data_IF_841326816327
#
_entry.id   IF_841326816327
#
_cell.length_a   1.000
_cell.length_b   1.000
_cell.length_c   1.000
_cell.angle_alpha   90.00
_cell.angle_beta   90.00
_cell.angle_gamma   90.00
#
_symmetry.space_group_name_H-M   'P 1'
#
loop_
_entity.id
_entity.type
_entity.pdbx_description
1 polymer ?
#
# COMPACT_ATOMS: atom_id res chain seq x y z
N UNK A 1 -22.28 -2.63 -4.77
CA UNK A 1 -21.82 -2.52 -3.80
C UNK A 1 -20.45 -1.77 -3.87
N UNK A 2 -20.37 -0.68 -2.58
CA UNK A 2 -19.19 0.40 -3.21
C UNK A 2 -18.22 0.61 -1.42
N UNK A 3 -17.03 1.00 -1.68
CA UNK A 3 -16.44 1.41 -0.55
C UNK A 3 -17.25 2.92 0.59
N UNK A 4 -16.65 2.86 1.56
CA UNK A 4 -16.77 3.64 2.58
C UNK A 4 -17.00 5.26 1.85
N UNK A 5 -15.84 5.46 0.82
CA UNK A 5 -16.41 6.80 -0.05
C UNK A 5 -17.49 6.55 -0.79
N UNK A 6 -17.71 5.61 -1.42
CA UNK A 6 -18.66 6.06 -2.49
C UNK A 6 -20.21 5.54 -1.44
N UNK A 7 -20.51 5.25 -0.20
CA UNK A 7 -21.62 5.16 0.69
C UNK A 7 -22.25 6.24 0.63
N UNK A 8 -20.69 7.74 1.03
CA UNK A 8 -21.13 8.52 1.57
C UNK A 8 -20.80 9.77 0.62
N UNK A 9 -20.73 9.85 -0.76
CA UNK A 9 -20.91 10.33 -1.82
C UNK A 9 -22.65 10.09 -2.30
N UNK A 10 -23.07 8.91 -2.12
CA UNK A 10 -24.39 8.40 -2.59
C UNK A 10 -25.41 8.75 -1.36
N UNK A 11 -24.79 9.19 0.15
CA UNK A 11 -25.66 9.52 0.70
C UNK A 11 -25.78 11.32 0.95
N UNK A 12 -24.62 12.15 0.07
CA UNK A 12 -24.94 13.24 -0.20
C UNK A 12 -25.67 13.55 -1.59
N UNK A 13 -25.94 12.65 -2.59
CA UNK A 13 -26.32 12.52 -3.63
C UNK A 13 -28.26 12.51 -3.59
N UNK A 14 -28.31 11.90 -2.00
CA UNK A 14 -29.60 11.31 -2.06
C UNK A 14 -30.18 11.97 -0.56
N UNK A 15 -30.12 13.19 -0.28
CA UNK A 15 -30.47 13.68 0.82
C UNK A 15 -31.84 13.00 1.86
N UNK A 16 -32.76 12.67 0.92
CA UNK A 16 -33.79 12.38 1.49
C UNK A 16 -34.55 10.68 1.31
N UNK A 17 -33.18 10.48 1.04
CA UNK A 17 -33.43 8.52 1.18
C UNK A 17 -32.37 8.40 1.91
N UNK A 18 -32.15 7.14 2.93
CA UNK A 18 -31.15 6.79 3.81
C UNK A 18 -30.30 6.14 2.79
N UNK A 19 -28.70 6.04 2.77
CA UNK A 19 -28.24 5.04 2.46
C UNK A 19 -27.53 4.19 3.59
N UNK A 20 -27.14 2.99 3.07
CA UNK A 20 -26.90 2.34 4.16
C UNK A 20 -25.67 1.13 3.36
N UNK A 21 -24.37 0.81 4.09
CA UNK A 21 -23.31 0.33 3.69
C UNK A 21 -23.58 -1.15 3.67
N UNK A 22 -23.25 -2.19 2.83
CA UNK A 22 -23.20 -3.15 2.72
C UNK A 22 -22.18 -4.28 2.96
N UNK A 23 -21.06 -3.23 3.10
CA UNK A 23 -19.95 -3.59 3.44
C UNK A 23 -19.00 -3.14 4.08
N UNK A 24 -18.11 -3.61 5.37
CA UNK A 24 -16.72 -2.54 5.75
C UNK A 24 -15.72 -2.60 4.41
N UNK A 25 -15.21 -1.25 4.49
CA UNK A 25 -14.19 -0.85 3.58
C UNK A 25 -13.05 -0.87 4.30
N UNK A 26 -11.90 -2.33 4.13
CA UNK A 26 -10.78 -2.56 5.06
C UNK A 26 -9.78 -1.94 4.37
N UNK A 27 -9.44 -1.96 3.51
CA UNK A 27 -8.48 -1.07 2.65
C UNK A 27 -8.78 -0.84 1.21
N UNK A 28 -7.32 -0.19 0.74
CA UNK A 28 -6.92 0.41 -0.79
C UNK A 28 -6.38 -0.95 -1.41
N UNK A 29 -6.81 -1.86 -2.46
CA UNK A 29 -6.53 -2.67 -2.54
C UNK A 29 -6.71 -2.65 -4.12
N UNK A 30 -6.07 -3.87 -4.98
CA UNK A 30 -5.84 -4.19 -6.30
C UNK A 30 -7.12 -5.73 -6.39
N UNK A 31 -8.00 -6.22 -7.71
CA UNK A 31 -8.39 -7.47 -7.66
C UNK A 31 -6.87 -8.39 -8.17
N UNK A 32 -6.62 -9.24 -7.51
CA UNK A 32 -6.08 -10.11 -7.93
C UNK A 32 -6.63 -11.29 -8.92
N UNK A 33 -7.71 -11.84 -8.49
CA UNK A 33 -9.02 -12.56 -9.22
C UNK A 33 -9.96 -12.27 -8.42
N UNK A 34 -11.18 -12.44 -9.75
CA UNK A 34 -12.58 -12.61 -9.14
C UNK A 34 -12.36 -13.25 -7.10
N UNK A 35 -13.17 -12.43 -6.75
CA UNK A 35 -13.24 -12.81 -5.30
C UNK A 35 -12.20 -12.72 -4.56
N UNK A 36 -11.34 -12.03 -4.84
CA UNK A 36 -9.79 -12.00 -3.81
C UNK A 36 -8.85 -10.58 -4.31
N UNK A 37 -9.18 -9.75 -3.37
CA UNK A 37 -8.72 -8.31 -3.35
C UNK A 37 -6.74 -8.51 -2.43
N UNK A 38 -6.25 -8.00 -3.12
CA UNK A 38 -4.57 -7.92 -2.42
C UNK A 38 -4.61 -6.12 -1.98
N UNK A 39 -4.66 -6.00 -0.26
CA UNK A 39 -4.18 -4.41 0.04
C UNK A 39 -2.44 -4.05 -0.81
N UNK A 40 -2.83 -2.83 -1.60
CA UNK A 40 -1.81 -2.28 -2.60
C UNK A 40 -1.18 -0.95 -1.56
N UNK A 41 -2.57 -0.53 -0.89
CA UNK A 41 -1.45 1.07 -0.52
C UNK A 41 -2.73 1.66 0.58
N UNK A 42 -1.59 1.96 1.62
CA UNK A 42 -2.08 2.53 3.08
C UNK A 42 -2.22 3.75 3.22
N UNK A 43 -2.65 4.68 1.69
CA UNK A 43 -2.87 5.86 2.07
C UNK A 43 -2.55 6.81 2.63
N UNK A 44 -0.89 6.76 2.88
CA UNK A 44 -0.39 7.12 3.99
C UNK A 44 0.45 8.52 3.43
N UNK A 45 0.46 9.55 2.31
CA UNK A 45 1.01 11.06 2.04
C UNK A 45 2.57 10.84 1.43
N UNK A 46 3.14 10.04 2.03
CA UNK A 46 4.64 9.63 2.00
C UNK A 46 5.37 8.46 1.20
N UNK A 47 4.96 8.64 -0.65
CA UNK A 47 5.42 7.64 -0.83
C UNK A 47 6.72 7.57 -1.22
N UNK A 48 6.78 6.01 -1.49
CA UNK A 48 7.90 5.33 -1.50
C UNK A 48 8.42 4.58 -2.37
N UNK A 49 7.46 4.16 -3.32
CA UNK A 49 7.30 3.52 -4.62
C UNK A 49 8.51 3.33 -6.00
N UNK A 50 8.80 5.13 -5.71
CA UNK A 50 10.00 5.07 -6.75
C UNK A 50 11.57 4.35 -6.44
N UNK A 51 11.29 4.22 -4.99
CA UNK A 51 12.84 3.74 -4.37
C UNK A 51 12.63 2.26 -4.04
N UNK A 52 11.85 1.27 -4.61
CA UNK A 52 11.33 0.31 -3.93
C UNK A 52 11.31 -0.68 -5.44
N UNK A 53 10.80 -0.07 -6.37
CA UNK A 53 10.98 -1.15 -7.83
C UNK A 53 8.90 -0.64 -7.86
N UNK A 54 8.17 0.16 -6.88
CA UNK A 54 6.61 0.23 -7.46
C UNK A 54 6.19 -0.98 -6.46
N UNK A 55 6.75 -1.66 -5.06
CA UNK A 55 6.15 -2.37 -4.61
C UNK A 55 6.19 -1.84 -3.30
N UNK A 56 5.08 -1.93 -2.41
CA UNK A 56 5.38 -0.59 -0.81
C UNK A 56 5.57 -1.73 0.06
N UNK A 57 6.87 -1.44 0.59
CA UNK A 57 7.22 -1.65 1.45
C UNK A 57 6.37 -1.73 3.02
N UNK A 58 5.82 -0.65 3.01
CA UNK A 58 4.57 -0.41 4.42
C UNK A 58 3.76 -1.54 4.08
N UNK A 59 3.54 -1.82 3.23
CA UNK A 59 1.72 -2.61 2.96
C UNK A 59 2.24 -3.82 2.79
N UNK A 60 2.96 -3.73 1.57
CA UNK A 60 3.45 -5.58 1.61
C UNK A 60 4.21 -6.51 2.44
N UNK A 61 4.82 -5.81 3.27
CA UNK A 61 5.67 -6.45 3.97
C UNK A 61 4.42 -6.69 5.83
N UNK A 62 5.18 -7.35 6.49
CA UNK A 62 4.35 -7.86 7.53
C UNK A 62 5.19 -7.00 8.13
N UNK A 63 5.93 -6.34 8.61
CA UNK A 63 6.85 -5.57 9.26
C UNK A 63 6.74 -4.15 9.16
N UNK A 64 6.32 -3.49 7.56
CA UNK A 64 6.09 -2.93 7.33
C UNK A 64 7.50 -1.88 7.29
N UNK A 65 8.64 -2.42 7.08
CA UNK A 65 10.06 -1.48 6.91
C UNK A 65 10.53 -1.43 5.94
N UNK A 66 10.60 0.51 6.30
CA UNK A 66 11.40 0.99 4.98
C UNK A 66 12.91 0.53 4.57
N UNK A 67 13.56 0.24 5.68
CA UNK A 67 14.81 0.32 4.96
C UNK A 67 15.27 -1.63 5.16
N UNK A 68 14.37 -2.44 4.32
CA UNK A 68 14.97 -4.00 4.89
C UNK A 68 16.08 -4.46 4.77
N UNK A 69 16.39 -5.58 3.79
CA UNK A 69 15.69 -6.68 4.54
C UNK A 69 15.69 -6.80 5.97
N UNK A 70 14.99 -7.87 6.72
CA UNK A 70 15.06 -8.17 7.89
C UNK A 70 15.50 -9.31 8.30
N UNK A 71 16.17 -9.69 7.64
CA UNK A 71 16.76 -11.30 8.01
C UNK A 71 15.45 -12.84 7.70
N UNK A 72 14.60 -11.86 8.33
CA UNK A 72 13.61 -13.20 8.13
C UNK A 72 12.85 -13.74 6.80
N UNK A 73 13.57 -13.77 6.07
CA UNK A 73 12.99 -14.86 4.67
C UNK A 73 13.56 -16.15 4.65
N UNK A 74 12.74 -17.10 4.50
CA UNK A 74 12.53 -18.43 4.21
C UNK A 74 13.40 -18.89 3.38
N UNK A 75 13.84 -19.79 3.20
CA UNK A 75 14.56 -20.56 1.72
C UNK A 75 13.44 -20.56 0.93
N UNK A 76 13.42 -20.16 -0.04
CA UNK A 76 12.76 -19.58 -1.32
C UNK A 76 12.18 -17.99 -1.76
N UNK A 77 12.31 -17.64 -0.58
CA UNK A 77 12.13 -15.71 -0.63
C UNK A 77 10.56 -15.75 -0.14
N UNK A 78 9.55 -16.67 0.79
CA UNK A 78 8.89 -16.55 1.36
C UNK A 78 9.09 -15.71 2.88
N UNK A 79 8.05 -15.15 3.58
CA UNK A 79 8.23 -14.34 4.72
C UNK A 79 7.91 -15.76 5.80
N UNK A 80 8.98 -14.93 7.20
CA UNK A 80 8.75 -15.57 8.08
C UNK A 80 7.24 -16.23 8.81
N UNK A 81 6.45 -15.04 8.97
CA UNK A 81 5.26 -14.97 9.33
C UNK A 81 4.67 -15.41 8.54
N UNK A 82 4.33 -15.75 7.53
CA UNK A 82 3.41 -16.68 6.95
C UNK A 82 4.38 -17.14 5.10
N UNK A 83 4.40 -18.73 5.79
CA UNK A 83 5.38 -19.53 4.69
C UNK A 83 4.47 -19.49 3.02
N UNK A 84 3.41 -18.80 2.79
CA UNK A 84 2.48 -18.75 1.75
C UNK A 84 2.69 -17.57 0.97
N UNK A 85 2.97 -16.43 2.11
CA UNK A 85 3.26 -14.70 1.56
C UNK A 85 4.73 -14.54 1.20
N UNK A 86 4.62 -14.14 0.01
CA UNK A 86 6.14 -13.70 -0.76
C UNK A 86 6.48 -12.43 0.21
N UNK A 87 8.07 -12.47 0.31
CA UNK A 87 8.57 -11.93 1.35
C UNK A 87 8.94 -10.32 0.05
N UNK A 88 8.06 -9.26 0.51
CA UNK A 88 8.36 -8.02 0.13
C UNK A 88 9.58 -7.24 -0.12
N UNK A 89 10.95 -7.71 0.60
CA UNK A 89 12.18 -7.35 -0.10
C UNK A 89 12.56 -8.19 -1.22
N UNK A 90 12.51 -9.66 -1.25
CA UNK A 90 12.91 -10.27 -2.55
C UNK A 90 12.10 -9.94 -2.97
N UNK A 91 10.89 -9.66 -3.20
CA UNK A 91 10.28 -9.39 -4.52
C UNK A 91 10.90 -7.57 -5.25
N UNK A 92 11.37 -6.80 -4.39
CA UNK A 92 11.93 -5.81 -4.46
C UNK A 92 12.80 -5.84 -4.99
N UNK A 93 13.80 -7.04 -4.27
CA UNK A 93 15.38 -6.83 -4.98
C UNK A 93 15.51 -7.36 -6.45
N UNK A 94 13.90 -8.42 -6.73
CA UNK A 94 14.40 -8.71 -7.82
C UNK A 94 13.52 -8.06 -9.18
N UNK A 95 13.20 -7.13 -8.55
CA UNK A 95 12.37 -5.95 -9.82
C UNK A 95 13.67 -4.98 -9.98
N UNK A 96 14.19 -4.16 -8.89
CA UNK A 96 15.76 -3.43 -8.75
C UNK A 96 16.48 -3.90 -9.76
N UNK A 97 16.71 -5.17 -9.85
CA UNK A 97 18.04 -6.04 -10.12
C UNK A 97 17.44 -6.01 -11.90
N UNK A 98 16.00 -6.60 -12.23
CA UNK A 98 16.00 -6.31 -13.60
C UNK A 98 15.84 -4.71 -14.13
N UNK A 99 16.12 -3.40 -13.39
CA UNK A 99 15.81 -2.38 -13.83
C UNK A 99 17.14 -1.90 -13.82
N UNK A 100 18.29 -2.34 -13.25
CA UNK A 100 19.92 -1.99 -12.95
C UNK A 100 19.66 -1.24 -11.73
N UNK A 101 18.87 -1.07 -10.72
CA UNK A 101 19.25 0.29 -9.72
C UNK A 101 18.79 -0.77 -7.96
N UNK A 102 19.83 -1.64 -8.27
CA UNK A 102 20.47 -2.14 -6.70
C UNK A 102 21.08 -1.48 -5.93
N UNK A 103 21.42 0.39 -6.34
CA UNK A 103 22.23 1.14 -5.63
C UNK A 103 20.92 1.52 -4.70
N UNK A 104 19.74 1.47 -5.22
CA UNK A 104 18.86 1.94 -4.09
C UNK A 104 18.65 1.08 -2.68
N UNK A 105 19.11 -0.31 -2.87
CA UNK A 105 18.47 -0.52 -1.51
C UNK A 105 19.86 -0.63 -0.24
N UNK A 106 20.98 -0.04 -1.05
CA UNK A 106 22.31 0.34 -0.02
C UNK A 106 22.08 1.70 0.59
N UNK A 107 21.24 2.40 0.45
CA UNK A 107 20.63 3.93 0.54
C UNK A 107 20.26 3.48 1.99
N UNK A 108 20.44 4.72 2.84
CA UNK A 108 19.72 4.47 3.78
C UNK A 108 18.64 5.98 3.74
N UNK A 109 17.62 5.20 4.28
CA UNK A 109 16.32 6.17 4.25
C UNK A 109 15.50 6.55 5.77
N UNK A 110 15.43 7.74 5.47
CA UNK A 110 14.96 8.72 6.79
C UNK A 110 13.45 7.97 6.98
N UNK A 111 13.50 7.89 8.36
CA UNK A 111 12.30 7.52 8.54
C UNK A 111 10.60 8.00 8.13
N UNK A 112 9.86 7.51 8.07
CA UNK A 112 8.19 7.78 6.98
C UNK A 112 7.69 8.68 7.74
N UNK A 113 7.50 9.86 7.19
CA UNK A 113 6.55 10.69 7.95
C UNK A 113 4.79 10.33 8.07
N UNK A 114 4.76 10.07 8.90
CA UNK A 114 3.22 9.58 9.10
C UNK A 114 2.09 10.42 9.57
N UNK A 115 2.80 12.10 9.69
CA UNK A 115 1.87 12.68 9.42
C UNK A 115 1.28 13.76 8.43
N UNK A 116 1.99 13.21 7.15
CA UNK A 116 1.76 14.10 5.88
C UNK A 116 0.32 14.37 5.47
N UNK A 117 -0.51 13.29 5.62
CA UNK A 117 -1.83 13.78 5.60
C UNK A 117 -2.61 14.32 6.55
N UNK A 118 -2.86 15.30 6.73
CA UNK A 118 -3.93 15.92 7.82
C UNK A 118 -5.00 14.88 7.25
N UNK A 119 -5.70 14.79 8.57
CA UNK A 119 -7.07 14.47 8.62
C UNK A 119 -8.05 15.24 9.22
N UNK A 120 -9.64 15.65 8.40
CA UNK A 120 -9.82 15.13 7.31
C UNK A 120 -8.77 15.78 6.10
N UNK A 121 -8.68 15.02 4.74
CA UNK A 121 -7.73 15.41 3.93
C UNK A 121 -8.50 16.23 3.02
N UNK A 122 -7.68 17.65 2.42
CA UNK A 122 -8.43 18.07 1.53
C UNK A 122 -6.99 18.76 0.75
N UNK A 123 -7.04 18.70 -1.11
CA UNK A 123 -5.87 18.49 -1.76
C UNK A 123 -6.63 19.25 -2.59
N UNK A 124 -6.46 20.43 -3.09
CA UNK A 124 -7.13 21.36 -4.12
C UNK A 124 -5.85 21.35 -5.07
N UNK A 125 -6.31 21.14 -6.28
CA UNK A 125 -5.21 21.27 -7.19
C UNK A 125 -4.84 22.52 -7.59
N UNK A 126 -3.61 22.66 -7.80
CA UNK A 126 -3.00 24.27 -8.29
C UNK A 126 -3.88 24.48 -9.78
N UNK A 127 -4.20 25.46 -10.27
CA UNK A 127 -4.75 25.96 -11.24
C UNK A 127 -3.46 25.89 -12.17
N UNK A 128 -3.57 24.69 -13.26
CA UNK A 128 -2.65 24.72 -14.22
C UNK A 128 -1.82 25.36 -15.24
#
# INVERSE_FOLDING_TARGET
>A
MGCGAGVQTMAELFEEKPIFPALNTTFIGMPEKEGLWLEMCGACGDCFLDRTGGICPVVRCAKGLLNGPCGGTRKGGKCEIDPEKDCAWVLIYRRLEKQGRLDLMRKYYEPKNYRAVKRPGKIEALEA
#
